data_IF_855789093986
#
_entry.id   IF_855789093986
#
_cell.length_a   1.000
_cell.length_b   1.000
_cell.length_c   1.000
_cell.angle_alpha   90.00
_cell.angle_beta   90.00
_cell.angle_gamma   90.00
#
_symmetry.space_group_name_H-M   'P 1'
#
loop_
_entity.id
_entity.type
_entity.pdbx_description
1 polymer ?
#
# COMPACT_ATOMS: atom_id res chain seq x y z
N UNK A 1 -7.90 8.61 -4.30
CA UNK A 1 -7.78 7.47 -4.56
C UNK A 1 -6.00 7.46 -3.64
N UNK A 2 -5.69 6.42 -3.70
CA UNK A 2 -4.41 6.43 -2.65
C UNK A 2 -3.44 5.30 -3.12
N UNK A 3 -2.11 5.63 -4.01
CA UNK A 3 -1.47 4.68 -4.62
C UNK A 3 -0.83 4.13 -3.21
N UNK A 4 0.02 2.60 -3.34
CA UNK A 4 0.68 1.80 -1.94
C UNK A 4 1.30 1.64 -2.66
N UNK A 5 2.94 1.72 -2.46
CA UNK A 5 4.20 0.98 -2.81
C UNK A 5 4.75 0.06 -1.28
N UNK A 6 5.02 -1.39 -2.00
CA UNK A 6 5.90 -2.21 -0.72
C UNK A 6 7.00 -2.78 -1.50
N UNK A 7 7.67 -3.59 -0.59
CA UNK A 7 8.03 -4.39 -0.57
C UNK A 7 8.16 -6.13 -0.03
N UNK A 8 7.31 -7.48 -0.49
CA UNK A 8 7.33 -8.34 -0.20
C UNK A 8 8.25 -9.80 -1.05
N UNK A 9 8.94 -10.57 -0.01
CA UNK A 9 9.83 -11.42 -0.51
C UNK A 9 10.82 -11.18 -1.68
N UNK A 10 11.23 -9.76 -1.71
CA UNK A 10 12.21 -9.43 -2.48
C UNK A 10 11.47 -8.30 -3.90
N UNK A 11 10.46 -8.58 -4.34
CA UNK A 11 9.32 -7.73 -4.94
C UNK A 11 8.62 -6.66 -4.83
N UNK A 12 8.79 -5.45 -5.41
CA UNK A 12 8.45 -4.21 -5.46
C UNK A 12 6.78 -4.70 -5.92
N UNK A 13 5.73 -3.89 -5.59
CA UNK A 13 4.70 -3.85 -6.08
C UNK A 13 3.86 -2.80 -5.37
N UNK A 14 3.08 -2.36 -6.11
CA UNK A 14 1.98 -1.36 -6.00
C UNK A 14 0.68 -1.46 -6.33
N UNK A 15 -0.55 -1.18 -5.73
CA UNK A 15 -1.88 -0.90 -6.11
C UNK A 15 -2.25 0.28 -5.50
N UNK A 16 -3.69 1.11 -6.23
CA UNK A 16 -4.48 1.85 -6.03
C UNK A 16 -5.15 1.51 -5.57
N UNK A 17 -5.86 2.76 -4.25
CA UNK A 17 -6.93 1.92 -3.34
C UNK A 17 -7.55 2.89 -2.94
N UNK A 18 -8.74 3.06 -2.95
CA UNK A 18 -9.89 4.05 -2.16
C UNK A 18 -9.12 4.01 -0.25
N UNK A 19 -9.22 5.80 -0.69
CA UNK A 19 -8.48 6.37 0.53
C UNK A 19 -9.06 6.09 2.21
N UNK A 20 -10.27 5.96 1.61
CA UNK A 20 -11.31 4.79 3.08
C UNK A 20 -11.01 3.62 3.64
N UNK A 21 -9.93 2.73 2.29
CA UNK A 21 -9.51 1.62 2.56
C UNK A 21 -8.00 1.74 2.75
N UNK A 22 -7.40 2.49 2.09
CA UNK A 22 -6.19 2.16 2.66
C UNK A 22 -5.15 2.42 3.85
N UNK A 23 -5.91 2.72 4.63
CA UNK A 23 -5.06 2.23 6.01
C UNK A 23 -5.92 0.56 6.12
N UNK A 24 -6.53 0.43 6.03
CA UNK A 24 -6.96 -1.20 6.09
C UNK A 24 -5.95 -1.98 5.73
N UNK A 25 -5.74 -1.96 4.16
CA UNK A 25 -5.02 -2.53 3.49
C UNK A 25 -3.54 -2.33 3.65
N UNK A 26 -3.06 -0.88 4.27
CA UNK A 26 -1.65 -1.44 5.00
C UNK A 26 -1.29 -2.42 6.02
N UNK A 27 -2.32 -2.14 6.66
CA UNK A 27 -2.01 -3.51 7.76
C UNK A 27 -1.90 -4.47 7.20
N UNK A 28 -3.54 -5.08 6.34
CA UNK A 28 -3.28 -6.63 5.56
C UNK A 28 -1.87 -6.90 5.04
N UNK A 29 -1.11 -5.72 4.23
CA UNK A 29 -0.03 -5.87 3.52
C UNK A 29 1.11 -6.06 4.98
N UNK A 30 1.63 -5.16 6.04
CA UNK A 30 2.22 -5.47 7.03
C UNK A 30 1.94 -6.51 7.72
N UNK A 31 1.10 -7.06 8.01
CA UNK A 31 0.52 -8.62 8.54
C UNK A 31 0.62 -9.74 7.56
N UNK A 32 0.96 -9.64 6.29
CA UNK A 32 1.53 -10.53 5.18
C UNK A 32 3.36 -10.25 5.30
N UNK A 33 3.65 -9.45 5.93
CA UNK A 33 5.01 -9.06 6.28
C UNK A 33 5.74 -8.27 5.24
N UNK A 34 5.09 -6.94 4.09
CA UNK A 34 5.47 -6.34 3.49
C UNK A 34 5.90 -5.21 3.88
N UNK A 35 7.06 -4.95 3.85
CA UNK A 35 7.52 -3.54 4.21
C UNK A 35 7.22 -2.10 3.61
N UNK A 36 6.03 -1.62 3.42
CA UNK A 36 5.42 -0.26 3.16
C UNK A 36 6.23 0.64 3.31
N UNK A 37 6.69 1.48 1.65
CA UNK A 37 7.95 2.70 1.92
C UNK A 37 7.20 4.07 1.22
N UNK A 38 5.96 4.15 0.84
CA UNK A 38 5.79 5.04 -0.24
C UNK A 38 3.65 4.88 -0.05
N UNK A 39 2.95 5.83 0.29
CA UNK A 39 1.74 6.30 0.05
C UNK A 39 1.58 7.40 -0.53
N UNK A 40 0.91 7.28 -1.08
CA UNK A 40 0.34 8.98 -2.14
C UNK A 40 -1.10 9.07 -2.36
N UNK A 41 -1.92 10.33 -1.69
CA UNK A 41 -2.85 10.57 -2.20
C UNK A 41 -2.61 10.94 -3.82
N UNK A 42 -3.62 10.14 -4.69
CA UNK A 42 -3.87 10.63 -6.10
C UNK A 42 -4.53 11.61 -6.13
N UNK A 43 -4.43 12.84 -6.76
CA UNK A 43 -5.32 14.37 -7.02
C UNK A 43 -6.19 13.70 -8.08
N UNK A 44 -7.52 13.25 -7.73
CA UNK A 44 -8.46 13.16 -8.92
C UNK A 44 -8.68 14.77 -9.54
#
# INVERSE_FOLDING_TARGET
>A
MVLIRWLIAGQRLEETVPTEHARHRRHELEAQGAVVYWSERLAE
#
